data_IF_873038717935
#
_entry.id   IF_873038717935
#
_cell.length_a   1.000
_cell.length_b   1.000
_cell.length_c   1.000
_cell.angle_alpha   90.00
_cell.angle_beta   90.00
_cell.angle_gamma   90.00
#
_symmetry.space_group_name_H-M   'P 1'
#
loop_
_entity.id
_entity.type
_entity.pdbx_description
1 polymer ?
#
# COMPACT_ATOMS: atom_id res chain seq x y z
N UNK A 1 -7.39 -2.59 -3.62
CA UNK A 1 -7.78 -1.20 -3.83
C UNK A 1 -7.88 -0.90 -2.63
N UNK A 2 -8.00 0.29 -2.01
CA UNK A 2 -7.80 0.98 -0.78
C UNK A 2 -9.06 1.89 -0.78
N UNK A 3 -10.44 2.03 0.13
CA UNK A 3 -11.43 3.60 0.30
C UNK A 3 -11.01 3.18 1.86
N UNK A 4 -11.28 4.72 2.72
CA UNK A 4 -11.07 4.71 3.99
C UNK A 4 -11.53 6.38 4.06
N UNK A 5 -11.87 6.42 5.55
CA UNK A 5 -12.20 8.00 6.08
C UNK A 5 -10.92 8.08 7.19
N UNK A 6 -10.66 9.23 6.96
CA UNK A 6 -9.11 9.92 7.48
C UNK A 6 -8.83 11.02 7.46
N UNK A 7 -7.76 11.27 8.11
CA UNK A 7 -6.72 12.87 7.56
C UNK A 7 -6.02 12.66 6.78
N UNK A 8 -6.05 14.18 6.11
CA UNK A 8 -5.40 14.28 5.32
C UNK A 8 -4.47 15.48 5.13
N UNK A 9 -3.14 15.30 5.42
CA UNK A 9 -2.36 16.60 5.40
C UNK A 9 -1.47 17.27 4.31
N UNK A 10 -1.40 17.79 4.28
CA UNK A 10 -1.12 18.44 2.54
C UNK A 10 0.51 19.52 3.07
N UNK A 11 1.54 19.46 2.73
CA UNK A 11 2.40 21.24 3.14
C UNK A 11 2.21 21.64 1.84
N UNK A 12 3.17 20.50 0.83
CA UNK A 12 3.29 21.22 -0.52
C UNK A 12 2.90 19.60 -1.91
N UNK A 13 2.55 20.14 -3.03
CA UNK A 13 2.45 18.82 -3.87
C UNK A 13 3.36 17.70 -3.63
N UNK A 14 5.11 17.99 -3.56
CA UNK A 14 5.79 16.99 -3.11
C UNK A 14 5.83 16.45 -1.25
N UNK A 15 5.23 16.93 -0.71
CA UNK A 15 5.15 16.53 0.41
C UNK A 15 3.26 16.51 1.25
N UNK A 16 3.07 15.57 1.52
CA UNK A 16 1.67 14.77 1.91
C UNK A 16 1.90 13.80 2.90
N UNK A 17 1.15 13.95 3.66
CA UNK A 17 0.49 12.37 4.54
C UNK A 17 -1.07 12.04 4.43
N UNK A 18 -1.46 10.97 4.53
CA UNK A 18 -2.95 10.33 4.96
C UNK A 18 -2.88 9.63 5.99
N UNK A 19 -3.60 9.43 6.53
CA UNK A 19 -3.73 8.84 7.63
C UNK A 19 -5.29 8.33 8.10
N UNK A 20 -5.69 6.71 7.70
CA UNK A 20 -7.20 6.63 7.96
C UNK A 20 -7.06 5.18 8.76
N UNK A 21 -7.48 5.85 9.86
CA UNK A 21 -7.45 4.70 10.68
C UNK A 21 -8.91 4.02 10.15
N UNK A 22 -9.66 4.17 9.54
CA UNK A 22 -11.33 3.03 9.11
C UNK A 22 -10.64 3.08 7.57
N UNK A 23 -10.52 2.07 6.81
CA UNK A 23 -9.47 1.49 5.90
C UNK A 23 -10.57 0.30 5.20
N UNK A 24 -11.14 0.34 4.58
CA UNK A 24 -11.34 -1.13 3.88
C UNK A 24 -10.05 -1.60 2.47
N UNK A 25 -9.71 -2.51 2.38
CA UNK A 25 -8.70 -2.94 1.39
C UNK A 25 -9.31 -4.34 0.69
N UNK A 26 -9.36 -4.25 -0.43
CA UNK A 26 -9.85 -5.14 -1.21
C UNK A 26 -8.81 -5.68 -2.24
N UNK A 27 -8.04 -6.79 -2.15
CA UNK A 27 -6.64 -7.53 -2.69
C UNK A 27 -7.56 -8.68 -3.44
N UNK A 28 -7.09 -8.22 -5.21
CA UNK A 28 -7.84 -9.66 -6.22
C UNK A 28 -6.60 -9.95 -6.79
N UNK A 29 -6.42 -11.19 -6.67
CA UNK A 29 -5.70 -12.36 -7.25
C UNK A 29 -5.92 -12.90 -8.47
N UNK A 30 -5.27 -13.47 -9.67
CA UNK A 30 -5.64 -14.41 -10.63
C UNK A 30 -6.01 -15.90 -10.23
N UNK A 31 -6.99 -16.39 -10.44
CA UNK A 31 -7.13 -17.83 -9.39
C UNK A 31 -6.41 -18.82 -10.11
N UNK A 32 -5.43 -18.82 -10.82
CA UNK A 32 -4.58 -19.65 -11.28
C UNK A 32 -3.21 -19.26 -10.34
N UNK A 33 -3.19 -18.47 -9.82
CA UNK A 33 -2.33 -18.38 -8.56
C UNK A 33 -2.95 -18.91 -7.07
N UNK A 34 -4.07 -19.05 -7.22
CA UNK A 34 -4.70 -19.59 -5.75
C UNK A 34 -5.06 -21.78 -6.17
N UNK A 35 -5.65 -21.58 -7.27
CA UNK A 35 -6.02 -23.08 -7.74
C UNK A 35 -5.28 -24.33 -7.19
N UNK A 36 -3.28 -23.99 -7.19
CA UNK A 36 -2.87 -25.39 -6.97
C UNK A 36 -2.09 -24.89 -5.58
N UNK A 37 -2.54 -24.07 -4.75
CA UNK A 37 -2.01 -23.94 -3.39
C UNK A 37 -2.48 -25.38 -2.75
N UNK A 38 -1.11 -26.19 -2.04
CA UNK A 38 -1.40 -26.85 -0.93
C UNK A 38 -2.53 -26.50 0.16
N UNK A 39 -3.48 -27.73 0.79
CA UNK A 39 -4.34 -27.17 2.05
C UNK A 39 -3.96 -25.93 3.00
N UNK A 40 -4.52 -25.42 3.30
CA UNK A 40 -3.84 -24.40 4.41
C UNK A 40 -2.92 -22.90 4.25
N UNK A 41 -2.80 -23.43 2.71
CA UNK A 41 -1.79 -21.96 2.06
C UNK A 41 -2.43 -20.95 1.56
N UNK A 42 -2.43 -19.70 1.51
CA UNK A 42 -2.66 -18.87 0.53
C UNK A 42 -2.12 -17.89 0.13
N UNK A 43 -2.30 -17.44 -0.67
CA UNK A 43 -1.37 -16.47 -1.54
C UNK A 43 -1.66 -14.89 -1.57
N UNK A 44 -1.02 -14.14 -0.99
CA UNK A 44 -1.26 -12.55 -0.73
C UNK A 44 -2.64 -12.48 0.26
N UNK A 45 -2.76 -13.58 1.63
CA UNK A 45 -3.70 -13.67 2.08
C UNK A 45 -4.55 -14.11 1.78
N UNK A 46 -4.83 -14.82 0.23
CA UNK A 46 -6.04 -15.27 -0.20
C UNK A 46 -6.08 -16.22 -0.36
N UNK A 47 -7.33 -17.39 0.12
CA UNK A 47 -7.33 -18.88 0.54
C UNK A 47 -7.10 -19.37 -0.97
N UNK A 48 -7.01 -20.80 -0.78
CA UNK A 48 -6.78 -21.76 -1.93
C UNK A 48 -8.72 -22.28 -2.77
N UNK A 49 -8.47 -21.76 -3.87
CA UNK A 49 -9.49 -21.54 -4.35
C UNK A 49 -10.26 -20.51 -4.88
N UNK A 50 -10.09 -19.55 -4.34
CA UNK A 50 -10.84 -18.01 -3.95
C UNK A 50 -9.64 -17.31 -4.98
N UNK A 51 -10.15 -16.14 -5.31
CA UNK A 51 -9.41 -14.65 -6.08
C UNK A 51 -10.02 -13.63 -5.50
N UNK A 52 -10.63 -13.44 -3.98
CA UNK A 52 -9.71 -12.24 -3.18
C UNK A 52 -10.21 -12.64 -2.01
N UNK A 53 -9.79 -11.54 -1.48
CA UNK A 53 -9.68 -10.62 0.32
C UNK A 53 -10.07 -9.73 0.68
N UNK A 54 -11.13 -9.56 1.94
CA UNK A 54 -11.07 -8.26 1.94
C UNK A 54 -10.63 -8.00 3.44
N UNK A 55 -10.60 -6.57 3.83
CA UNK A 55 -9.33 -6.37 5.18
C UNK A 55 -10.47 -5.16 5.42
N UNK A 56 -10.32 -5.27 6.64
CA UNK A 56 -10.93 -3.93 7.33
C UNK A 56 -9.75 -3.12 8.38
N UNK A 57 -9.29 -1.59 8.54
CA UNK A 57 -7.95 -1.57 9.28
C UNK A 57 -7.67 -0.14 9.09
N UNK A 58 -6.35 -0.08 10.01
CA UNK A 58 -5.67 1.33 9.57
C UNK A 58 -5.06 1.58 8.29
N UNK A 59 -4.55 2.65 7.73
CA UNK A 59 -4.10 3.11 6.61
C UNK A 59 -2.91 4.31 7.02
N UNK A 60 -1.88 4.24 6.60
CA UNK A 60 -0.46 5.36 6.87
C UNK A 60 -0.17 5.32 4.91
N UNK A 61 -0.24 7.01 4.72
CA UNK A 61 0.43 6.74 3.17
C UNK A 61 0.91 8.10 3.32
N UNK A 62 2.49 8.44 2.57
CA UNK A 62 3.37 9.61 2.65
C UNK A 62 4.28 9.54 1.13
N UNK A 63 3.95 10.55 0.68
CA UNK A 63 5.05 11.29 -0.31
C UNK A 63 6.05 12.03 0.10
N UNK A 64 7.30 11.71 -0.44
CA UNK A 64 8.17 13.21 -0.06
C UNK A 64 9.09 13.20 -1.52
N UNK A 65 9.13 14.25 -2.46
CA UNK A 65 9.73 14.03 -3.49
C UNK A 65 10.75 15.69 -3.35
N UNK A 66 12.02 15.31 -3.55
CA UNK A 66 13.26 16.71 -3.28
C UNK A 66 14.07 16.32 -4.72
N UNK A 67 14.41 17.60 -5.24
CA UNK A 67 15.61 17.48 -5.74
C UNK A 67 17.01 17.59 -5.09
N UNK A 68 17.66 16.32 -5.61
CA UNK A 68 19.06 15.96 -5.25
C UNK A 68 20.01 17.01 -6.06
N UNK A 69 20.18 17.25 -7.34
CA UNK A 69 20.95 17.98 -7.97
C UNK A 69 20.09 18.19 -9.02
N UNK A 70 20.18 19.47 -9.97
CA UNK A 70 19.84 20.06 -10.65
C UNK A 70 19.57 18.83 -11.69
N UNK A 71 17.98 18.91 -12.19
CA UNK A 71 17.50 17.86 -12.80
C UNK A 71 16.86 17.01 -12.31
N UNK A 72 17.60 16.12 -11.30
CA UNK A 72 17.42 15.10 -11.26
C UNK A 72 16.49 15.15 -9.77
N UNK A 73 15.21 14.34 -9.76
CA UNK A 73 14.38 14.63 -8.57
C UNK A 73 14.24 13.41 -8.25
N UNK A 74 14.23 13.15 -6.68
CA UNK A 74 13.77 12.04 -5.75
C UNK A 74 12.50 11.79 -5.74
N UNK A 75 11.88 10.97 -5.48
CA UNK A 75 10.56 10.86 -4.50
C UNK A 75 10.62 9.39 -3.79
N UNK A 76 9.77 9.72 -3.23
CA UNK A 76 9.28 8.58 -1.64
C UNK A 76 8.23 8.38 -1.54
N UNK A 77 7.91 6.79 -1.87
CA UNK A 77 6.31 6.94 -1.23
C UNK A 77 6.82 5.60 0.03
N UNK A 78 5.84 5.81 1.20
CA UNK A 78 5.60 5.19 2.09
C UNK A 78 4.21 4.94 2.32
N UNK A 79 4.08 3.40 2.57
CA UNK A 79 2.93 2.79 2.87
C UNK A 79 2.62 1.87 3.41
N UNK A 80 1.52 1.88 5.25
CA UNK A 80 1.75 1.37 5.83
C UNK A 80 0.03 0.90 6.04
N UNK A 81 -0.21 -0.69 6.69
CA UNK A 81 -1.74 -1.01 6.27
C UNK A 81 -1.46 -1.68 7.52
N UNK A 82 -2.46 -1.96 8.48
CA UNK A 82 -2.82 -2.65 9.48
C UNK A 82 -4.22 -3.33 9.57
N UNK A 83 -4.45 -4.32 9.67
CA UNK A 83 -5.71 -5.11 9.24
C UNK A 83 -6.18 -5.99 10.90
N UNK A 84 -6.96 -4.94 10.82
CA UNK A 84 -7.68 -5.34 12.44
C UNK A 84 -8.63 -7.00 12.41
N UNK A 85 -8.83 -7.22 10.89
CA UNK A 85 -10.10 -8.50 11.26
C UNK A 85 -8.56 -9.77 11.42
N UNK A 86 -7.38 -9.43 11.17
CA UNK A 86 -6.61 -10.84 11.38
C UNK A 86 -5.31 -10.60 12.39
N UNK A 87 -4.22 -9.70 12.18
CA UNK A 87 -3.58 -9.55 13.04
C UNK A 87 -3.40 -8.17 13.29
N UNK A 88 -3.64 -7.11 14.01
CA UNK A 88 -3.76 -5.59 14.11
C UNK A 88 -2.62 -5.40 14.73
N UNK A 89 -1.36 -6.36 15.07
CA UNK A 89 0.13 -5.73 15.76
C UNK A 89 0.77 -6.18 14.28
N UNK A 90 0.19 -6.49 13.36
CA UNK A 90 1.05 -6.61 12.18
C UNK A 90 0.64 -5.24 11.19
N UNK A 91 2.06 -4.89 10.56
CA UNK A 91 2.23 -3.60 9.45
C UNK A 91 2.66 -4.48 8.65
N UNK A 92 1.61 -4.14 7.63
CA UNK A 92 2.25 -4.07 5.58
C UNK A 92 3.05 -3.16 5.61
N UNK A 93 4.12 -3.15 5.39
CA UNK A 93 4.68 -2.21 4.83
C UNK A 93 5.06 -2.15 3.03
N UNK A 94 4.76 -1.01 2.45
CA UNK A 94 5.16 -0.74 1.02
C UNK A 94 6.04 0.54 0.92
N UNK A 95 7.09 0.43 0.12
CA UNK A 95 8.06 1.78 0.18
C UNK A 95 8.97 1.21 -1.18
N UNK A 96 8.57 2.52 -1.88
CA UNK A 96 8.76 2.73 -3.26
C UNK A 96 9.56 4.14 -3.39
N UNK A 97 11.38 4.09 -3.94
CA UNK A 97 11.79 5.17 -4.47
C UNK A 97 11.73 5.45 -5.66
N UNK A 98 11.66 6.57 -6.37
CA UNK A 98 11.38 6.88 -7.82
C UNK A 98 12.76 8.02 -7.79
N UNK A 99 13.77 7.85 -8.81
CA UNK A 99 14.76 8.75 -9.24
C UNK A 99 14.24 9.08 -10.74
N UNK A 100 14.28 10.76 -11.30
CA UNK A 100 13.64 11.02 -12.49
C UNK A 100 14.75 11.93 -12.75
N UNK A 101 15.03 11.97 -13.86
CA UNK A 101 16.47 12.79 -14.57
C UNK A 101 15.74 13.49 -16.20
N UNK A 102 15.78 14.77 -16.01
CA UNK A 102 15.33 15.65 -16.77
C UNK A 102 16.28 16.30 -17.73
N UNK A 103 17.02 14.86 -18.62
CA UNK A 103 17.55 15.15 -19.73
C UNK A 103 16.88 15.38 -21.17
N UNK A 104 17.39 17.05 -21.42
CA UNK A 104 16.91 17.45 -22.56
C UNK A 104 17.29 16.56 -23.73
#
# INVERSE_FOLDING_TARGET
MQIGVGLYWRKTKDLWVNFAPATGRLIMVNRTFTENLSEGKQYFGVSKGSNSRFELGASLRSYFKFELIENVEVSNRISLYSDYLENPGNIDLDYTIKHNNESQ
#
